data_IF_533800173836
#
_entry.id   IF_533800173836
#
_cell.length_a   1.000
_cell.length_b   1.000
_cell.length_c   1.000
_cell.angle_alpha   90.00
_cell.angle_beta   90.00
_cell.angle_gamma   90.00
#
_symmetry.space_group_name_H-M   'P 1'
#
loop_
_entity.id
_entity.type
_entity.pdbx_description
1 polymer ?
#
# COMPACT_ATOMS: atom_id res chain seq x y z
N UNK A 1 23.84 -24.32 14.26
CA UNK A 1 23.33 -23.48 15.29
C UNK A 1 22.31 -22.08 15.30
N UNK A 2 22.03 -21.58 14.04
CA UNK A 2 21.16 -20.84 13.50
C UNK A 2 20.13 -22.32 13.11
N UNK A 3 18.76 -21.22 13.14
CA UNK A 3 17.43 -22.59 12.25
C UNK A 3 17.22 -21.77 11.30
N UNK A 4 17.78 -22.73 10.17
CA UNK A 4 17.14 -22.17 8.64
C UNK A 4 15.63 -22.92 8.21
N UNK A 5 15.20 -22.58 7.45
CA UNK A 5 14.10 -22.89 6.73
C UNK A 5 14.63 -23.71 5.76
N UNK A 6 14.13 -24.46 4.73
CA UNK A 6 14.37 -25.37 3.82
C UNK A 6 14.58 -24.45 2.42
N UNK A 7 14.73 -23.02 2.58
CA UNK A 7 15.37 -21.95 1.32
C UNK A 7 15.82 -21.76 1.39
N UNK A 8 16.77 -21.68 3.27
CA UNK A 8 17.81 -20.88 3.30
C UNK A 8 17.81 -19.63 4.19
N UNK A 9 16.68 -19.39 4.37
CA UNK A 9 16.17 -17.93 5.19
C UNK A 9 16.31 -18.43 6.55
N UNK A 10 17.12 -17.69 7.74
CA UNK A 10 17.05 -17.55 8.96
C UNK A 10 15.63 -17.45 9.53
N UNK A 11 15.22 -18.11 10.69
CA UNK A 11 13.80 -18.62 11.14
C UNK A 11 14.17 -17.29 12.28
N UNK A 12 13.19 -16.25 12.43
CA UNK A 12 12.73 -15.22 13.10
C UNK A 12 11.33 -15.04 13.54
N UNK A 13 10.90 -14.58 14.63
CA UNK A 13 9.58 -13.90 15.13
C UNK A 13 9.58 -12.87 14.50
N UNK A 14 8.24 -12.51 15.02
CA UNK A 14 7.28 -11.00 14.37
C UNK A 14 8.89 -10.25 14.90
N UNK A 15 9.74 -9.79 15.77
CA UNK A 15 10.34 -8.92 16.54
C UNK A 15 12.06 -9.66 16.00
N UNK A 16 12.44 -10.31 15.03
CA UNK A 16 13.52 -10.18 14.08
C UNK A 16 14.20 -11.28 15.27
N UNK A 17 14.30 -11.71 16.19
CA UNK A 17 14.84 -13.09 16.95
C UNK A 17 14.85 -13.99 16.62
N UNK A 18 16.08 -14.68 16.54
CA UNK A 18 16.55 -16.10 16.39
C UNK A 18 16.32 -16.86 17.46
N UNK A 19 16.49 -17.96 17.03
CA UNK A 19 16.77 -19.40 18.15
C UNK A 19 17.70 -19.37 19.15
N UNK A 20 18.50 -17.80 19.09
CA UNK A 20 19.54 -17.73 19.68
C UNK A 20 19.88 -16.59 20.54
N UNK A 21 19.91 -17.00 22.21
CA UNK A 21 19.83 -15.40 23.02
C UNK A 21 20.65 -14.29 22.16
N UNK A 22 20.07 -13.22 22.09
CA UNK A 22 20.68 -12.08 21.59
C UNK A 22 21.00 -11.88 20.47
N UNK A 23 20.93 -12.76 19.73
CA UNK A 23 21.04 -12.79 17.89
C UNK A 23 19.86 -12.35 17.13
N UNK A 24 19.92 -11.65 16.27
CA UNK A 24 18.87 -11.34 15.43
C UNK A 24 19.18 -11.39 14.02
N UNK A 25 18.42 -11.12 13.11
CA UNK A 25 18.23 -11.34 11.42
C UNK A 25 17.19 -10.72 11.04
N UNK A 26 17.52 -9.88 9.87
CA UNK A 26 16.94 -8.70 9.16
C UNK A 26 17.08 -8.92 7.88
N UNK A 27 16.47 -8.18 7.01
CA UNK A 27 16.47 -7.55 5.80
C UNK A 27 16.14 -9.20 4.42
N UNK A 28 16.81 -9.52 3.54
CA UNK A 28 16.55 -10.56 2.52
C UNK A 28 16.96 -11.56 2.98
N UNK A 29 17.34 -11.78 3.99
CA UNK A 29 17.84 -13.22 5.02
C UNK A 29 16.37 -13.71 5.59
N UNK A 30 16.09 -13.30 6.14
CA UNK A 30 14.73 -13.40 7.14
C UNK A 30 13.06 -13.35 6.12
N UNK A 31 12.12 -13.42 6.42
CA UNK A 31 10.39 -13.57 6.00
C UNK A 31 10.09 -12.09 5.67
N UNK A 32 9.40 -11.96 4.47
CA UNK A 32 8.67 -10.93 3.97
C UNK A 32 9.39 -10.96 2.23
N UNK A 33 9.13 -9.36 2.25
CA UNK A 33 9.55 -8.64 0.68
C UNK A 33 10.79 -8.62 0.67
N UNK A 34 12.00 -9.36 -0.06
CA UNK A 34 13.09 -8.74 0.04
C UNK A 34 13.41 -6.84 -1.09
N UNK A 35 12.75 -6.30 0.06
CA UNK A 35 12.80 -4.46 -0.14
C UNK A 35 13.57 -3.93 1.13
N UNK A 36 14.50 -2.52 0.62
CA UNK A 36 15.37 -2.27 1.22
C UNK A 36 14.63 -1.34 2.31
N UNK A 37 13.43 -0.52 1.92
CA UNK A 37 12.71 0.32 3.53
C UNK A 37 12.36 -0.94 4.21
N UNK A 38 12.24 -2.74 3.95
CA UNK A 38 11.29 -3.27 4.80
C UNK A 38 12.76 -3.71 6.17
N UNK A 39 13.93 -4.08 5.34
CA UNK A 39 15.43 -4.26 6.04
C UNK A 39 15.51 -3.35 6.64
N UNK A 40 15.91 -2.01 6.22
CA UNK A 40 16.11 -0.49 6.82
C UNK A 40 15.35 -0.71 8.50
N UNK A 41 13.86 -0.60 8.47
CA UNK A 41 12.81 -0.33 9.23
C UNK A 41 12.75 -1.77 10.37
N UNK A 42 13.37 -3.04 9.74
CA UNK A 42 13.34 -3.79 10.93
C UNK A 42 14.51 -3.69 11.64
N UNK A 43 15.93 -3.42 11.05
CA UNK A 43 17.06 -2.70 11.65
C UNK A 43 16.97 -1.61 12.48
N UNK A 44 16.12 -0.66 12.58
CA UNK A 44 15.61 0.33 13.41
C UNK A 44 15.12 -0.78 14.38
N UNK A 45 13.88 -1.41 14.32
CA UNK A 45 12.81 -1.81 15.31
C UNK A 45 13.55 -2.82 16.21
N UNK A 46 14.61 -3.63 15.76
CA UNK A 46 15.87 -4.41 16.18
C UNK A 46 17.14 -3.79 17.35
N UNK A 47 17.50 -2.36 16.58
CA UNK A 47 18.10 -1.63 17.53
C UNK A 47 16.90 -1.08 18.88
N UNK A 48 16.30 -0.68 18.54
CA UNK A 48 14.96 0.06 19.56
C UNK A 48 15.11 -1.23 20.59
N UNK A 49 14.85 -2.34 20.59
CA UNK A 49 14.86 -3.68 21.05
C UNK A 49 15.75 -4.02 21.67
N UNK A 50 17.19 -3.77 21.21
CA UNK A 50 18.59 -4.13 21.65
C UNK A 50 18.66 -3.18 22.60
N UNK A 51 18.20 -1.52 22.94
CA UNK A 51 18.08 -0.48 23.79
C UNK A 51 16.96 -0.96 24.70
N UNK A 52 16.21 -1.73 24.36
CA UNK A 52 15.02 -2.16 25.46
C UNK A 52 13.63 -1.46 25.52
N UNK A 53 13.88 -0.60 23.74
CA UNK A 53 12.31 -0.37 23.97
C UNK A 53 11.45 -1.41 23.57
N UNK A 54 10.41 -0.71 23.50
CA UNK A 54 9.09 -1.38 22.65
C UNK A 54 9.09 -0.67 21.23
N UNK A 55 9.58 -1.68 20.50
CA UNK A 55 8.88 -2.02 18.79
C UNK A 55 8.35 -2.78 18.07
N UNK A 56 7.26 -2.57 17.12
CA UNK A 56 6.47 -3.24 15.71
C UNK A 56 6.73 -2.82 14.92
N UNK A 57 6.88 -3.64 13.64
CA UNK A 57 6.60 -3.62 12.39
C UNK A 57 5.45 -4.09 11.79
N UNK A 58 4.35 -2.90 11.12
CA UNK A 58 3.53 -3.44 10.20
C UNK A 58 3.85 -4.06 9.06
N UNK A 59 3.97 -5.27 8.57
CA UNK A 59 4.06 -6.33 7.47
C UNK A 59 3.55 -5.91 6.57
N UNK A 60 2.04 -5.91 6.75
CA UNK A 60 0.61 -5.58 5.66
C UNK A 60 1.29 -4.35 5.16
N UNK A 61 1.66 -3.13 5.37
CA UNK A 61 1.49 -1.41 4.78
C UNK A 61 3.12 -1.36 4.19
N UNK A 62 3.87 -2.49 3.93
CA UNK A 62 5.38 -2.23 3.15
C UNK A 62 4.69 -2.21 2.14
N UNK A 63 4.76 -0.93 1.21
CA UNK A 63 4.96 -0.35 0.21
C UNK A 63 5.55 -1.33 -0.70
N UNK A 64 5.36 -1.65 -2.23
CA UNK A 64 6.27 -2.23 -3.49
C UNK A 64 6.08 -1.55 -4.77
N UNK A 65 6.99 -0.98 -4.84
CA UNK A 65 7.14 -0.17 -6.36
C UNK A 65 7.78 -0.96 -7.51
N UNK A 66 7.54 -0.86 -8.75
CA UNK A 66 8.45 -1.04 -9.73
C UNK A 66 8.56 0.04 -10.62
N UNK A 67 9.69 0.48 -10.81
CA UNK A 67 10.26 2.04 -11.67
C UNK A 67 10.43 1.89 -12.97
N UNK A 68 9.36 1.15 -13.38
CA UNK A 68 8.92 1.37 -14.91
C UNK A 68 8.43 2.68 -15.44
N UNK A 69 8.10 2.58 -16.58
CA UNK A 69 7.38 3.56 -17.59
C UNK A 69 6.14 3.03 -17.94
N UNK A 70 4.92 3.13 -17.41
CA UNK A 70 4.35 4.11 -16.34
C UNK A 70 5.05 2.78 -15.12
N UNK A 71 5.24 3.69 -14.12
CA UNK A 71 5.57 3.30 -12.33
C UNK A 71 4.37 2.28 -12.06
N UNK A 72 4.35 1.01 -10.96
CA UNK A 72 3.78 0.01 -10.71
C UNK A 72 3.53 0.79 -9.06
N UNK A 73 3.28 0.98 -8.47
CA UNK A 73 3.18 1.08 -6.89
C UNK A 73 1.68 0.39 -6.34
N UNK A 74 2.32 -0.24 -5.13
CA UNK A 74 0.99 -0.87 -3.88
C UNK A 74 1.54 -0.80 -3.21
N UNK A 75 0.01 -0.77 -1.74
CA UNK A 75 0.19 -1.03 -0.22
C UNK A 75 -1.13 -1.97 0.17
N UNK A 76 -1.16 -2.99 0.65
CA UNK A 76 -2.27 -3.59 1.08
C UNK A 76 -2.42 -4.94 0.52
N UNK A 77 -3.29 -5.06 0.78
CA UNK A 77 -3.79 -6.63 -0.02
C UNK A 77 -4.30 -6.17 -1.43
N UNK A 78 -4.09 -7.34 -2.02
CA UNK A 78 -4.73 -7.16 -3.44
C UNK A 78 -6.06 -7.50 -3.84
N UNK A 79 -7.11 -7.56 -4.50
CA UNK A 79 -8.20 -8.13 -5.07
C UNK A 79 -8.01 -9.75 -4.90
N UNK A 80 -7.10 -10.40 -5.39
CA UNK A 80 -6.96 -11.29 -5.31
C UNK A 80 -6.69 -12.42 -4.15
N UNK A 81 -5.90 -11.53 -3.38
CA UNK A 81 -5.89 -11.65 -1.97
C UNK A 81 -7.30 -11.67 -1.14
N UNK A 82 -7.62 -10.49 -1.38
CA UNK A 82 -9.23 -10.33 -0.72
C UNK A 82 -10.14 -11.50 -0.65
N UNK A 83 -10.18 -12.14 -2.02
CA UNK A 83 -11.13 -12.75 -2.69
C UNK A 83 -10.60 -14.34 -1.80
N UNK A 84 -9.48 -14.54 -2.02
CA UNK A 84 -8.84 -15.92 -1.84
C UNK A 84 -9.11 -15.99 -0.21
N UNK A 85 -9.16 -14.72 0.61
CA UNK A 85 -9.35 -14.36 2.45
C UNK A 85 -10.90 -14.90 2.82
N UNK A 86 -12.09 -14.27 1.18
CA UNK A 86 -13.59 -14.26 1.49
C UNK A 86 -13.55 -12.81 2.16
N UNK A 87 -12.71 -12.02 2.24
CA UNK A 87 -12.81 -10.56 2.73
C UNK A 87 -13.90 -9.52 1.97
N UNK A 88 -14.98 -9.08 2.22
CA UNK A 88 -16.12 -8.53 1.61
C UNK A 88 -15.77 -6.79 0.97
N UNK A 89 -15.10 -6.73 -0.21
CA UNK A 89 -14.73 -5.22 -0.10
C UNK A 89 -15.36 -4.79 -1.46
N UNK A 90 -15.26 -3.23 -1.35
CA UNK A 90 -15.32 -2.47 -2.86
C UNK A 90 -14.42 -1.60 -3.72
N UNK A 91 -14.22 -1.57 -4.69
CA UNK A 91 -13.39 -1.19 -5.37
C UNK A 91 -13.61 0.58 -6.32
N UNK A 92 -12.74 0.93 -6.05
CA UNK A 92 -12.87 2.68 -7.00
C UNK A 92 -11.72 2.90 -7.83
N UNK A 93 -11.75 3.40 -9.14
CA UNK A 93 -10.54 3.37 -9.59
C UNK A 93 -11.08 4.88 -10.62
N UNK A 94 -9.85 5.43 -10.37
CA UNK A 94 -9.87 6.80 -11.13
C UNK A 94 -8.70 6.35 -12.42
N UNK A 95 -9.05 6.69 -13.47
CA UNK A 95 -7.80 6.18 -15.08
C UNK A 95 -6.94 7.63 -15.00
N UNK A 96 -5.90 7.80 -15.50
CA UNK A 96 -5.01 9.19 -15.49
C UNK A 96 -5.36 9.93 -16.32
N UNK A 97 -5.83 9.19 -17.59
CA UNK A 97 -6.49 9.84 -18.74
C UNK A 97 -7.57 11.15 -18.30
N UNK A 98 -8.19 11.15 -17.42
CA UNK A 98 -9.63 11.65 -16.98
C UNK A 98 -8.40 13.21 -15.69
N UNK A 99 -7.42 12.81 -15.89
CA UNK A 99 -7.04 13.61 -14.34
C UNK A 99 -6.20 14.97 -15.69
N UNK A 100 -6.18 15.89 -15.32
CA UNK A 100 -6.14 17.18 -15.96
C UNK A 100 -4.18 17.50 -15.85
N UNK A 101 -3.91 17.34 -15.11
CA UNK A 101 -2.41 17.15 -14.79
C UNK A 101 -1.48 15.94 -15.46
N UNK A 102 -1.70 15.15 -15.32
CA UNK A 102 -1.53 14.00 -16.36
C UNK A 102 -1.62 14.18 -18.25
N UNK A 103 -2.17 15.02 -18.29
CA UNK A 103 -2.59 15.33 -19.63
C UNK A 103 -1.81 16.71 -20.07
N UNK A 104 -1.41 17.37 -18.95
CA UNK A 104 -1.02 18.54 -18.96
C UNK A 104 0.45 17.95 -19.31
N UNK A 105 0.91 16.67 -18.52
CA UNK A 105 2.11 16.06 -18.38
C UNK A 105 2.69 15.22 -19.94
N UNK A 106 1.78 15.20 -20.38
CA UNK A 106 1.57 13.88 -21.39
C UNK A 106 1.51 12.10 -21.60
N UNK A 107 1.27 11.88 -20.01
CA UNK A 107 1.44 10.62 -18.96
C UNK A 107 0.18 10.35 -18.52
N UNK A 108 -0.42 9.94 -19.21
CA UNK A 108 -2.33 9.45 -19.11
C UNK A 108 -2.14 7.82 -19.01
N UNK A 109 -1.23 7.58 -19.30
CA UNK A 109 -1.13 5.90 -19.01
C UNK A 109 -1.83 5.45 -17.57
N UNK A 110 -2.65 4.56 -17.16
CA UNK A 110 -2.78 3.73 -15.96
C UNK A 110 -3.90 4.85 -15.41
N UNK A 111 -4.11 3.99 -13.89
CA UNK A 111 -4.70 4.71 -13.13
C UNK A 111 -4.53 4.84 -11.39
N UNK A 112 -5.23 4.91 -10.52
CA UNK A 112 -5.44 4.79 -9.06
C UNK A 112 -6.71 4.32 -8.96
N UNK A 113 -6.32 2.87 -7.91
CA UNK A 113 -7.42 1.92 -7.53
C UNK A 113 -7.25 1.87 -5.91
N UNK A 114 -8.36 2.09 -5.29
CA UNK A 114 -8.78 1.92 -3.73
C UNK A 114 -9.40 0.52 -3.49
N UNK A 115 -8.97 0.04 -2.58
CA UNK A 115 -9.97 -1.58 -2.06
C UNK A 115 -10.12 -1.04 -0.87
N UNK A 116 -11.74 -0.79 -0.55
CA UNK A 116 -12.17 -0.81 1.10
C UNK A 116 -13.20 -1.71 1.12
N UNK A 117 -13.39 -2.14 2.62
CA UNK A 117 -14.05 -3.04 3.18
C UNK A 117 -15.51 -2.93 3.18
N UNK A 118 -16.31 -3.96 2.61
CA UNK A 118 -17.35 -3.54 2.08
C UNK A 118 -18.55 -3.28 3.17
N UNK A 119 -18.00 -3.27 4.44
CA UNK A 119 -19.43 -2.78 5.64
C UNK A 119 -18.50 -2.10 6.63
N UNK A 120 -17.29 -1.58 6.49
CA UNK A 120 -16.76 -0.71 7.46
C UNK A 120 -15.79 0.35 6.70
N UNK A 121 -15.72 0.74 5.00
CA UNK A 121 -15.30 1.30 4.53
C UNK A 121 -13.88 1.87 4.68
N UNK A 122 -13.19 0.75 5.50
CA UNK A 122 -12.10 0.84 6.14
C UNK A 122 -10.60 0.67 4.75
N UNK A 123 -10.00 1.03 4.16
CA UNK A 123 -9.39 0.94 3.30
C UNK A 123 -8.30 -0.16 3.73
N UNK A 124 -8.55 -1.15 2.67
CA UNK A 124 -7.43 -2.38 3.23
C UNK A 124 -6.44 -2.67 1.51
N UNK A 125 -6.16 -1.87 0.68
CA UNK A 125 -5.25 -1.87 -0.02
C UNK A 125 -5.78 -0.71 -1.39
N UNK A 126 -4.32 0.10 -2.02
CA UNK A 126 -4.36 1.40 -2.75
C UNK A 126 -2.96 0.59 -4.17
N UNK A 127 -3.67 0.50 -5.23
CA UNK A 127 -2.56 0.04 -6.05
C UNK A 127 -3.07 1.58 -7.26
N UNK A 128 -0.97 1.87 -7.66
CA UNK A 128 -1.45 3.28 -8.64
C UNK A 128 -0.28 2.67 -9.86
N UNK A 129 -0.80 2.66 -11.13
CA UNK A 129 0.03 2.66 -12.09
C UNK A 129 -0.26 3.94 -12.84
N UNK A 130 1.05 4.26 -13.33
CA UNK A 130 0.82 6.01 -14.08
C UNK A 130 2.17 6.90 -13.50
N UNK A 131 2.32 7.82 -13.74
CA UNK A 131 3.20 8.98 -13.26
C UNK A 131 3.62 8.97 -11.75
N UNK A 132 4.90 9.11 -11.31
CA UNK A 132 4.95 8.92 -9.93
C UNK A 132 4.35 8.58 -8.84
N UNK A 133 4.06 7.24 -9.30
CA UNK A 133 3.38 6.09 -8.78
C UNK A 133 3.99 5.76 -7.41
N UNK A 134 5.58 6.08 -7.42
CA UNK A 134 6.10 6.06 -5.89
C UNK A 134 6.09 7.11 -5.01
N UNK A 135 5.51 8.20 -5.74
CA UNK A 135 4.99 9.30 -4.90
C UNK A 135 3.78 9.33 -4.22
N UNK A 136 3.00 8.95 -5.56
CA UNK A 136 1.33 8.88 -4.65
C UNK A 136 1.01 7.20 -3.53
N UNK A 137 1.71 6.33 -3.97
CA UNK A 137 1.78 5.22 -2.47
C UNK A 137 2.18 5.69 -1.48
N UNK A 138 3.01 6.31 -1.23
CA UNK A 138 3.34 7.26 0.01
C UNK A 138 2.09 7.86 0.98
N UNK A 139 1.71 8.42 0.25
CA UNK A 139 0.51 9.35 1.05
C UNK A 139 -1.03 8.00 1.09
N UNK A 140 -1.08 7.03 0.58
CA UNK A 140 -1.97 6.00 0.47
C UNK A 140 -1.34 5.22 1.94
N UNK A 141 0.35 4.58 1.71
CA UNK A 141 0.32 4.13 3.28
C UNK A 141 0.64 4.61 3.92
N UNK A 142 0.64 6.47 4.06
CA UNK A 142 0.39 6.49 5.67
C UNK A 142 -0.89 7.16 5.77
N UNK A 143 -1.91 7.26 5.12
CA UNK A 143 -3.36 6.97 5.40
C UNK A 143 -4.10 5.93 5.86
N UNK A 144 -3.21 4.62 5.31
CA UNK A 144 -3.67 3.44 6.07
C UNK A 144 -3.16 2.84 7.08
N UNK A 145 -1.94 3.56 7.45
CA UNK A 145 -1.19 3.33 8.74
C UNK A 145 -2.14 4.00 9.90
N UNK A 146 -2.56 5.40 10.04
CA UNK A 146 -4.25 5.83 10.19
C UNK A 146 -5.34 4.79 10.35
N UNK A 147 -5.55 3.88 9.61
CA UNK A 147 -6.59 3.35 9.74
C UNK A 147 -7.82 3.76 8.97
N UNK A 148 -7.39 4.93 7.74
CA UNK A 148 -8.41 5.71 7.18
C UNK A 148 -9.22 4.82 6.17
N UNK A 149 -10.91 5.57 6.43
CA UNK A 149 -11.59 4.61 5.77
C UNK A 149 -11.63 6.14 4.18
N UNK A 150 -12.12 5.13 3.03
CA UNK A 150 -12.26 6.13 1.62
C UNK A 150 -13.08 7.39 1.79
N UNK A 151 -14.19 7.24 2.63
CA UNK A 151 -14.49 8.74 2.74
C UNK A 151 -13.86 9.43 3.25
N UNK A 152 -12.10 9.46 4.41
CA UNK A 152 -11.88 10.12 4.67
C UNK A 152 -10.92 10.53 3.55
N UNK A 153 -10.41 9.88 2.52
CA UNK A 153 -9.40 10.55 1.92
C UNK A 153 -10.76 11.11 0.52
N UNK A 154 -11.85 10.89 0.51
CA UNK A 154 -12.98 11.72 -0.34
C UNK A 154 -13.71 13.07 0.24
N UNK A 155 -13.21 12.83 1.71
CA UNK A 155 -13.50 14.45 2.31
C UNK A 155 -12.34 15.35 2.64
N UNK A 156 -11.08 14.65 2.01
CA UNK A 156 -10.00 15.34 2.68
C UNK A 156 -9.57 16.25 0.69
N UNK A 157 -9.23 17.59 0.83
CA UNK A 157 -9.13 18.64 0.32
C UNK A 157 -7.75 18.53 -1.06
N UNK A 158 -7.57 17.72 -1.76
CA UNK A 158 -6.46 17.56 -2.91
C UNK A 158 -6.26 18.72 -3.77
N UNK A 159 -4.82 19.06 -3.80
CA UNK A 159 -4.42 20.36 -4.34
C UNK A 159 -4.66 20.43 -6.11
N UNK A 160 -5.43 20.85 -6.85
CA UNK A 160 -5.69 21.11 -8.02
C UNK A 160 -4.73 21.95 -8.81
N UNK A 161 -4.17 21.32 -10.17
CA UNK A 161 -4.37 20.39 -10.68
C UNK A 161 -2.98 19.59 -10.36
N UNK A 162 -3.35 18.41 -9.94
CA UNK A 162 -1.68 17.53 -9.53
C UNK A 162 -2.45 16.16 -9.48
N UNK A 163 -1.37 15.10 -9.70
CA UNK A 163 -1.37 13.53 -9.94
C UNK A 163 -2.28 13.56 -8.60
N UNK A 164 -2.09 13.44 -7.16
CA UNK A 164 -2.78 13.42 -6.46
C UNK A 164 -4.08 13.34 -5.72
N UNK A 165 -5.03 14.47 -6.77
CA UNK A 165 -6.42 14.57 -6.42
C UNK A 165 -7.01 13.34 -7.64
N UNK A 166 -5.89 12.05 -7.97
CA UNK A 166 -6.49 10.81 -8.49
C UNK A 166 -6.93 9.83 -7.44
N UNK A 167 -6.21 9.72 -6.60
CA UNK A 167 -6.65 9.48 -4.99
C UNK A 167 -7.78 9.97 -4.48
N UNK A 168 -8.24 11.15 -4.32
CA UNK A 168 -9.35 11.85 -4.24
C UNK A 168 -10.44 11.01 -5.02
N UNK A 169 -10.68 10.95 -6.55
CA UNK A 169 -11.37 10.59 -7.02
C UNK A 169 -11.44 9.13 -7.06
N UNK A 170 -10.39 8.55 -6.87
CA UNK A 170 -10.60 7.14 -6.60
C UNK A 170 -11.53 6.85 -5.52
N UNK A 171 -11.15 7.15 -4.59
CA UNK A 171 -11.64 7.27 -3.27
C UNK A 171 -13.27 7.16 -3.46
N UNK A 172 -14.13 8.60 -3.82
CA UNK A 172 -15.24 9.04 -4.29
C UNK A 172 -15.92 7.58 -5.30
N UNK A 173 -15.02 6.93 -6.50
CA UNK A 173 -15.29 5.84 -6.78
C UNK A 173 -15.82 4.64 -6.47
N UNK A 174 -15.39 4.51 -4.83
CA UNK A 174 -15.97 3.76 -4.12
C UNK A 174 -17.14 3.42 -3.47
N UNK A 175 -17.55 4.70 -3.77
CA UNK A 175 -19.14 5.06 -3.38
C UNK A 175 -20.20 5.37 -4.83
N UNK A 176 -19.21 5.28 -6.28
CA UNK A 176 -19.87 5.38 -7.34
C UNK A 176 -20.14 7.06 -7.80
N UNK A 177 -19.54 7.90 -6.64
CA UNK A 177 -19.75 9.43 -6.52
C UNK A 177 -18.62 10.31 -7.19
N UNK A 178 -17.41 9.37 -7.78
CA UNK A 178 -16.38 10.33 -8.70
C UNK A 178 -16.93 11.17 -9.65
N UNK A 179 -16.43 12.59 -9.54
CA UNK A 179 -17.12 13.79 -9.83
C UNK A 179 -16.71 13.99 -11.77
N UNK A 180 -15.29 13.42 -12.06
CA UNK A 180 -14.54 13.66 -13.21
C UNK A 180 -14.40 12.16 -14.01
N UNK A 181 -15.33 11.04 -13.99
CA UNK A 181 -15.40 10.69 -14.67
C UNK A 181 -16.72 9.81 -14.56
N UNK A 182 -17.50 9.33 -16.00
CA UNK A 182 -18.79 9.01 -15.96
C UNK A 182 -18.79 7.66 -15.27
N UNK A 183 -19.96 7.96 -14.32
CA UNK A 183 -20.86 6.98 -13.35
C UNK A 183 -21.00 5.38 -13.95
N UNK A 184 -19.70 4.62 -13.59
CA UNK A 184 -20.60 3.19 -14.01
C UNK A 184 -22.04 2.39 -13.18
N UNK A 185 -22.86 1.89 -14.05
CA UNK A 185 -23.86 1.44 -13.50
C UNK A 185 -23.48 0.32 -12.48
N UNK A 186 -23.45 0.08 -11.47
CA UNK A 186 -23.23 -1.31 -10.65
C UNK A 186 -23.96 -1.91 -10.91
N UNK A 187 -23.73 -3.31 -11.40
CA UNK A 187 -24.83 -3.94 -11.09
C UNK A 187 -25.21 -4.61 -9.99
N UNK A 188 -26.84 -4.61 -9.77
CA UNK A 188 -27.44 -5.06 -8.40
C UNK A 188 -27.50 -6.48 -8.81
#
# INVERSE_FOLDING_TARGET
GLALNEWGFIHVDEQCRTNLPGVYAIGDVVRGPMLAHKGSREGVMVAELIAGQEASMDYDLIPSVIYTHPEIAWVGKTEQALKAEDVPYRAGVFPFAANGRARALGETAGFVKILAHAETDRVLGVHVMGPQASELIACATVAMEFGTSSEDLALTVFAHPTLSESLHEAALDVEGEAIHIAKMRRKN
#
